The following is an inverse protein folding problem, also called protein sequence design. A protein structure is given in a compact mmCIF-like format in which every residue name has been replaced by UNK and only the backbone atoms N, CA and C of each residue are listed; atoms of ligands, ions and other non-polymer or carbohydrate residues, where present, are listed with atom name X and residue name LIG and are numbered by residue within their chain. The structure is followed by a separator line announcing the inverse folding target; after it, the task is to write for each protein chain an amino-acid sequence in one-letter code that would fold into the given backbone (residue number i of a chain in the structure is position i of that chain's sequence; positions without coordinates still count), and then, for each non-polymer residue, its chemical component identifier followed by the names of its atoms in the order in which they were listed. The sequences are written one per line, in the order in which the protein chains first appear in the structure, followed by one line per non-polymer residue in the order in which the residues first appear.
data_IF_291704231054
#
_entry.id   IF_291704231054
#
_cell.length_a   1.000
_cell.length_b   1.000
_cell.length_c   1.000
_cell.angle_alpha   90.00
_cell.angle_beta   90.00
_cell.angle_gamma   90.00
#
_symmetry.space_group_name_H-M   'P 1'
#
loop_
_entity.id
_entity.type
_entity.pdbx_description
1 polymer ?
#
# COMPACT_ATOMS: atom_id res chain seq x y z
N UNK A 1 -9.64 4.20 12.19
CA UNK A 1 -9.86 3.49 10.22
C UNK A 1 -8.88 4.19 9.76
N UNK A 2 -7.94 3.71 8.70
CA UNK A 2 -7.03 3.58 7.68
C UNK A 2 -7.18 3.76 6.73
N UNK A 3 -7.41 4.69 5.43
CA UNK A 3 -7.85 4.91 4.22
C UNK A 3 -6.46 4.36 3.05
N UNK A 4 -6.09 3.32 2.59
CA UNK A 4 -5.70 2.77 1.53
C UNK A 4 -6.09 3.21 0.06
N UNK A 5 -5.71 3.92 -0.19
CA UNK A 5 -5.70 4.26 -1.85
C UNK A 5 -4.20 4.44 -2.72
N UNK A 6 -3.85 4.25 -4.25
CA UNK A 6 -2.83 4.24 -5.09
C UNK A 6 -3.33 4.30 -6.28
N UNK A 7 -2.12 4.53 -7.33
CA UNK A 7 -2.52 4.35 -8.78
C UNK A 7 -3.12 5.66 -8.93
N UNK A 8 -2.68 6.92 -8.28
CA UNK A 8 -4.18 7.83 -8.55
C UNK A 8 -3.45 8.33 -9.27
N UNK A 9 -2.33 8.71 -10.36
CA UNK A 9 -1.66 9.04 -11.69
C UNK A 9 -2.08 10.14 -12.04
N UNK A 10 -2.16 11.24 -11.09
CA UNK A 10 -2.11 12.69 -11.07
C UNK A 10 -1.48 13.22 -12.75
N UNK A 11 -2.72 13.57 -13.46
CA UNK A 11 -2.12 13.92 -15.08
C UNK A 11 -2.88 12.95 -15.88
N UNK A 12 -3.78 12.20 -15.08
CA UNK A 12 -4.39 11.06 -15.88
C UNK A 12 -5.50 10.75 -14.98
N UNK A 13 -5.46 11.42 -14.02
CA UNK A 13 -6.63 11.45 -13.00
C UNK A 13 -8.67 11.99 -13.61
N UNK A 14 -9.43 11.49 -12.35
CA UNK A 14 -10.59 11.87 -12.77
C UNK A 14 -11.80 12.88 -12.03
N UNK A 15 -11.72 14.10 -12.23
CA UNK A 15 -11.76 15.24 -11.36
C UNK A 15 -13.33 14.75 -10.48
N UNK A 16 -14.32 14.16 -10.54
CA UNK A 16 -15.18 13.41 -10.15
C UNK A 16 -15.00 12.66 -9.57
N UNK A 17 -13.89 11.42 -9.62
CA UNK A 17 -13.97 10.67 -8.86
C UNK A 17 -12.77 11.40 -7.79
N UNK A 18 -11.81 11.86 -8.06
CA UNK A 18 -11.50 12.71 -6.82
C UNK A 18 -12.04 13.71 -6.12
N UNK A 19 -13.19 14.17 -6.51
CA UNK A 19 -13.92 15.05 -5.70
C UNK A 19 -14.76 14.34 -4.57
N UNK A 20 -15.49 13.15 -5.31
CA UNK A 20 -15.84 11.94 -4.60
C UNK A 20 -15.13 11.33 -3.47
N UNK A 21 -14.06 11.18 -3.63
CA UNK A 21 -13.31 10.80 -2.72
C UNK A 21 -12.29 11.50 -1.58
N UNK A 22 -12.43 12.83 -1.90
CA UNK A 22 -12.65 14.17 -0.68
C UNK A 22 -13.63 13.93 0.09
N UNK A 23 -15.22 13.53 -0.81
CA UNK A 23 -16.60 14.18 0.34
C UNK A 23 -16.48 12.90 0.89
N UNK A 24 -16.15 11.62 0.24
CA UNK A 24 -15.81 10.22 1.12
C UNK A 24 -15.01 10.50 2.60
N UNK A 25 -13.64 11.04 2.51
CA UNK A 25 -13.01 11.04 3.42
C UNK A 25 -13.60 12.13 4.89
N UNK A 26 -14.17 13.27 3.91
CA UNK A 26 -14.92 13.94 4.85
C UNK A 26 -15.78 13.30 5.74
N UNK A 27 -16.77 12.67 5.28
CA UNK A 27 -17.87 11.78 5.71
C UNK A 27 -17.22 10.78 6.94
N UNK A 28 -16.19 10.39 7.05
CA UNK A 28 -15.65 8.96 7.57
C UNK A 28 -14.56 9.69 8.49
N UNK A 29 -13.94 10.71 7.79
CA UNK A 29 -12.69 11.00 9.10
C UNK A 29 -11.56 9.92 9.09
N UNK A 30 -10.85 9.35 8.34
CA UNK A 30 -9.90 8.55 8.22
C UNK A 30 -8.46 9.03 9.24
N UNK A 31 -8.42 8.42 9.96
CA UNK A 31 -7.40 8.84 10.95
C UNK A 31 -5.77 8.81 10.77
N UNK A 32 -5.41 7.62 9.16
CA UNK A 32 -4.34 7.44 8.55
C UNK A 32 -4.69 7.54 7.10
N UNK A 33 -3.93 7.77 6.72
CA UNK A 33 -4.04 7.77 4.82
C UNK A 33 -2.71 7.15 4.22
N UNK A 34 -2.87 5.74 3.70
CA UNK A 34 -1.78 5.26 3.36
C UNK A 34 -1.99 5.82 1.59
N UNK A 35 -1.00 6.19 1.02
CA UNK A 35 -0.76 5.95 -0.33
C UNK A 35 0.72 5.55 -1.35
N UNK A 36 -0.06 4.34 -1.62
CA UNK A 36 1.08 3.16 -2.01
C UNK A 36 1.73 3.23 -3.17
N UNK A 37 1.97 4.26 -4.03
CA UNK A 37 2.66 4.84 -4.76
C UNK A 37 1.84 4.95 -5.70
N UNK A 38 2.84 5.39 -7.19
CA UNK A 38 2.07 5.80 -8.51
C UNK A 38 1.22 7.02 -8.65
N UNK A 39 1.94 7.86 -8.10
CA UNK A 39 0.82 9.24 -7.59
C UNK A 39 1.17 10.26 -8.72
N UNK A 40 1.96 10.05 -9.51
CA UNK A 40 1.62 10.76 -11.05
C UNK A 40 1.72 9.89 -11.87
N UNK A 41 1.54 10.17 -13.31
CA UNK A 41 1.60 9.61 -14.08
C UNK A 41 3.00 9.47 -15.35
N UNK A 42 3.76 10.35 -15.01
CA UNK A 42 5.07 10.76 -15.88
C UNK A 42 6.43 11.36 -14.93
N UNK A 43 5.97 11.47 -13.56
CA UNK A 43 6.95 12.56 -12.93
C UNK A 43 7.54 13.53 -12.89
N UNK A 44 6.25 14.03 -13.49
CA UNK A 44 6.34 15.94 -14.01
C UNK A 44 6.44 16.72 -12.98
N UNK A 45 6.41 17.71 -12.74
CA UNK A 45 6.36 18.47 -11.39
C UNK A 45 4.86 19.06 -11.18
N UNK A 46 4.36 19.49 -12.50
CA UNK A 46 2.62 19.99 -12.39
C UNK A 46 1.75 18.80 -11.84
N UNK A 47 2.21 16.93 -12.43
CA UNK A 47 1.55 16.65 -11.66
C UNK A 47 2.03 15.89 -10.09
N UNK A 48 3.00 16.79 -10.01
CA UNK A 48 3.16 16.55 -8.04
C UNK A 48 2.68 17.52 -7.56
N UNK A 49 2.76 18.79 -8.25
CA UNK A 49 1.46 20.13 -7.75
C UNK A 49 0.55 19.49 -7.57
N UNK A 50 -0.48 19.22 -8.75
CA UNK A 50 -1.27 18.44 -8.43
C UNK A 50 -1.81 17.86 -7.90
N UNK A 51 -1.18 16.46 -7.58
CA UNK A 51 -1.03 15.61 -6.28
C UNK A 51 -0.56 16.30 -4.95
N UNK A 52 -0.14 17.08 -5.02
CA UNK A 52 0.03 18.20 -3.92
C UNK A 52 -1.32 18.51 -3.01
N UNK A 53 -2.33 19.23 -4.01
CA UNK A 53 -3.17 20.34 -3.77
C UNK A 53 -4.37 18.93 -3.45
N UNK A 54 -4.20 17.63 -4.31
CA UNK A 54 -5.41 16.80 -3.84
C UNK A 54 -4.94 16.30 -2.34
N UNK A 55 -4.02 15.99 -2.02
CA UNK A 55 -3.35 15.58 -0.78
C UNK A 55 -3.48 16.63 0.56
N UNK A 56 -3.51 18.23 0.06
CA UNK A 56 -3.74 18.77 1.49
C UNK A 56 -5.33 19.06 1.19
N UNK A 57 -6.78 18.73 0.25
CA UNK A 57 -7.57 18.86 0.38
C UNK A 57 -8.30 17.18 1.38
N UNK A 58 -7.41 16.38 1.03
CA UNK A 58 -7.87 15.48 1.65
C UNK A 58 -7.52 15.23 2.93
N UNK A 59 -6.41 15.51 3.55
CA UNK A 59 -5.69 15.56 5.11
C UNK A 59 -6.96 16.73 5.60
N UNK A 60 -7.16 17.89 5.06
CA UNK A 60 -8.39 18.44 5.15
C UNK A 60 -9.42 18.38 5.88
N UNK A 61 -10.03 17.57 4.75
CA UNK A 61 -11.35 16.96 4.68
C UNK A 61 -11.27 15.62 5.58
N UNK A 62 -10.64 15.28 5.06
CA UNK A 62 -10.06 13.89 6.87
C UNK A 62 -9.90 14.34 8.10
N UNK A 63 -9.53 15.76 8.53
CA UNK A 63 -8.50 15.92 10.08
C UNK A 63 -7.41 15.64 10.37
N UNK A 64 -6.68 14.89 9.69
CA UNK A 64 -5.48 14.34 9.86
C UNK A 64 -3.96 15.43 9.61
N UNK A 65 -2.87 15.39 9.88
CA UNK A 65 -1.66 16.34 9.83
C UNK A 65 -0.86 15.26 8.81
N UNK A 66 -0.67 15.79 7.62
CA UNK A 66 -0.13 15.36 6.65
C UNK A 66 1.55 14.67 7.03
N UNK A 67 2.48 15.62 7.64
CA UNK A 67 3.53 15.03 8.31
C UNK A 67 3.43 13.67 8.98
N UNK A 68 2.20 13.59 9.96
CA UNK A 68 2.34 12.63 11.17
C UNK A 68 1.36 11.23 10.72
N UNK A 69 0.18 11.94 9.56
CA UNK A 69 -0.68 10.63 9.70
C UNK A 69 -0.87 10.07 8.07
N UNK A 70 0.06 10.92 7.25
CA UNK A 70 -0.06 10.13 6.09
C UNK A 70 1.14 9.81 5.48
N UNK A 71 1.27 7.99 5.38
CA UNK A 71 2.32 7.23 4.64
C UNK A 71 2.12 7.52 3.19
N UNK A 72 3.66 7.97 2.49
CA UNK A 72 3.71 7.95 0.77
C UNK A 72 4.78 7.03 0.73
N UNK A 73 4.46 6.47 -0.60
CA UNK A 73 5.65 5.47 -0.91
C UNK A 73 5.71 6.03 -2.95
N UNK A 74 6.85 5.79 -3.27
CA UNK A 74 7.05 5.99 -4.56
C UNK A 74 6.41 4.70 -5.28
N UNK A 75 5.63 5.06 -6.38
CA UNK A 75 5.93 3.84 -7.84
C UNK A 75 6.76 3.84 -8.97
N UNK A 76 6.29 3.26 -9.65
CA UNK A 76 7.36 3.34 -11.10
C UNK A 76 7.17 4.51 -11.76
N UNK A 77 5.88 4.91 -11.80
CA UNK A 77 5.80 5.83 -12.42
C UNK A 77 6.13 7.69 -11.93
N UNK A 78 6.33 7.07 -10.44
CA UNK A 78 6.99 8.32 -9.86
C UNK A 78 8.61 8.88 -10.05
N UNK A 79 8.89 7.86 -10.97
CA UNK A 79 10.50 7.88 -11.42
C UNK A 79 10.86 8.54 -12.70
N UNK A 80 11.32 9.55 -13.13
CA UNK A 80 11.48 9.91 -14.67
C UNK A 80 11.69 8.89 -15.84
N UNK A 81 10.67 8.58 -16.70
CA UNK A 81 10.70 7.23 -17.24
C UNK A 81 11.94 8.21 -18.64
N UNK A 82 11.45 9.53 -19.24
CA UNK A 82 11.90 10.07 -20.45
C UNK A 82 13.08 10.73 -20.68
N UNK A 83 13.42 11.49 -19.21
CA UNK A 83 14.28 12.04 -18.87
C UNK A 83 15.83 11.16 -18.40
N UNK A 84 16.29 10.88 -18.97
CA UNK A 84 17.29 9.30 -18.41
C UNK A 84 18.50 10.08 -17.60
N UNK A 85 18.81 11.45 -18.04
CA UNK A 85 19.86 12.11 -17.18
C UNK A 85 19.21 12.54 -15.63
N UNK A 86 18.23 12.86 -15.74
CA UNK A 86 17.00 13.10 -14.03
C UNK A 86 17.28 11.47 -13.53
N UNK A 87 16.97 10.61 -14.26
CA UNK A 87 16.68 9.16 -13.95
C UNK A 87 18.18 8.46 -13.29
N UNK A 88 18.84 9.06 -13.91
CA UNK A 88 19.93 8.14 -13.31
C UNK A 88 21.00 9.55 -12.16
N UNK A 89 20.60 10.75 -12.36
CA UNK A 89 21.18 11.47 -11.29
C UNK A 89 20.48 11.82 -9.90
N UNK A 90 19.24 11.67 -10.11
CA UNK A 90 18.39 12.21 -9.13
C UNK A 90 17.10 11.18 -8.99
N UNK A 91 17.15 9.99 -9.04
CA UNK A 91 15.57 9.37 -9.82
C UNK A 91 14.62 9.75 -8.91
N UNK A 92 14.81 10.26 -7.68
CA UNK A 92 13.78 10.64 -6.74
C UNK A 92 13.63 11.91 -6.17
N UNK A 93 13.81 12.89 -7.06
CA UNK A 93 14.15 13.80 -6.59
C UNK A 93 12.80 14.65 -6.62
N UNK A 94 12.13 14.17 -7.49
CA UNK A 94 10.78 14.78 -7.87
C UNK A 94 9.73 14.65 -7.02
N UNK A 95 10.15 13.26 -6.64
CA UNK A 95 9.10 12.46 -5.58
C UNK A 95 9.17 13.10 -3.67
N UNK A 96 10.90 13.06 -3.63
CA UNK A 96 11.41 13.48 -2.73
C UNK A 96 10.67 14.84 -2.05
N UNK A 97 10.87 16.21 -3.09
CA UNK A 97 10.38 17.29 -2.72
C UNK A 97 8.91 17.65 -2.28
N UNK A 98 8.31 16.34 -2.77
CA UNK A 98 6.87 16.15 -3.23
C UNK A 98 6.59 15.54 -1.72
N UNK A 99 6.96 14.70 -1.25
CA UNK A 99 6.65 13.80 -0.34
C UNK A 99 7.46 14.43 1.49
N UNK A 100 8.26 14.62 1.13
CA UNK A 100 8.94 15.36 2.49
C UNK A 100 9.28 14.67 3.17
N UNK A 101 9.28 12.93 2.91
CA UNK A 101 10.05 12.33 3.66
C UNK A 101 10.23 11.18 3.24
N UNK A 102 11.14 10.22 3.95
CA UNK A 102 12.12 9.80 3.33
C UNK A 102 11.31 8.27 2.43
N UNK A 103 12.24 7.36 2.00
CA UNK A 103 11.82 6.36 0.75
C UNK A 103 11.33 5.25 1.80
N UNK A 104 11.13 5.26 2.96
CA UNK A 104 10.75 4.37 3.57
C UNK A 104 10.06 4.14 5.13
N UNK A 105 8.85 5.03 4.97
CA UNK A 105 8.67 5.69 5.75
C UNK A 105 7.84 4.96 7.03
N UNK A 106 7.78 5.07 8.24
CA UNK A 106 7.73 4.43 9.60
C UNK A 106 6.54 5.10 10.00
N UNK A 107 5.16 4.62 10.70
CA UNK A 107 3.89 5.82 11.36
C UNK A 107 3.85 4.17 11.98
N UNK A 108 4.55 4.70 13.60
CA UNK A 108 3.63 4.30 14.54
C UNK A 108 2.87 4.42 15.65
N UNK A 109 1.72 3.63 15.79
CA UNK A 109 0.36 3.98 16.50
C UNK A 109 0.04 3.15 17.67
N UNK A 110 0.10 3.14 18.68
CA UNK A 110 -0.04 2.19 20.12
C UNK A 110 -0.97 0.90 18.95
N UNK A 111 -2.12 1.13 18.29
CA UNK A 111 -2.86 0.01 17.87
C UNK A 111 -2.57 -0.54 16.20
N UNK A 112 -1.46 0.36 15.74
CA UNK A 112 -1.42 -0.12 13.93
C UNK A 112 0.33 0.36 13.86
N UNK A 113 0.94 -0.49 13.31
CA UNK A 113 2.32 0.09 13.07
C UNK A 113 2.06 0.06 11.08
N UNK A 114 2.42 1.24 10.30
CA UNK A 114 2.71 0.82 9.03
C UNK A 114 4.16 1.62 8.39
N UNK A 115 4.26 0.00 7.65
CA UNK A 115 6.29 -0.06 7.47
C UNK A 115 6.38 -0.04 6.28
N UNK A 116 6.52 0.98 5.47
CA UNK A 116 6.71 1.80 4.04
C UNK A 116 7.88 1.09 3.75
N UNK A 117 7.83 0.27 2.39
CA UNK A 117 9.24 0.03 1.50
C UNK A 117 9.28 0.29 0.43
N UNK A 118 9.68 0.74 0.11
CA UNK A 118 10.10 1.73 -1.40
C UNK A 118 10.45 0.25 -2.63
N UNK A 119 9.62 -0.04 -2.98
CA UNK A 119 10.23 -1.35 -3.97
C UNK A 119 10.75 -0.82 -5.69
N UNK A 120 10.91 0.22 -5.80
CA UNK A 120 11.21 0.75 -6.93
C UNK A 120 12.31 1.16 -7.18
N UNK A 121 12.76 0.72 -8.35
CA UNK A 121 14.75 0.87 -8.87
C UNK A 121 14.37 1.81 -9.99
N UNK A 122 15.46 2.66 -9.57
CA UNK A 122 15.66 3.70 -11.48
C UNK A 122 16.21 3.18 -12.39
N UNK A 123 16.89 1.86 -12.03
CA UNK A 123 17.39 0.69 -13.61
C UNK A 123 16.11 -0.11 -13.60
N UNK A 124 14.68 0.17 -13.58
CA UNK A 124 13.91 -1.11 -13.66
C UNK A 124 12.84 0.01 -13.89
N UNK A 125 11.86 -0.40 -15.06
CA UNK A 125 10.94 0.72 -15.48
C UNK A 125 9.87 0.23 -14.61
N UNK A 126 9.44 -1.27 -14.61
CA UNK A 126 8.01 -1.41 -14.17
C UNK A 126 8.46 -2.45 -12.92
N UNK A 127 8.82 -3.18 -13.05
CA UNK A 127 9.37 -4.56 -12.32
C UNK A 127 10.12 -3.96 -10.94
N UNK A 128 9.18 -3.97 -9.36
CA UNK A 128 10.39 -3.48 -8.07
C UNK A 128 10.83 -4.68 -8.01
N UNK A 129 11.81 -4.35 -6.69
CA UNK A 129 12.86 -5.02 -6.15
C UNK A 129 13.30 -4.73 -4.74
N UNK A 130 12.66 -5.96 -4.16
CA UNK A 130 13.36 -5.96 -2.55
C UNK A 130 14.35 -6.28 -2.21
N UNK A 131 15.47 -5.18 -1.57
CA UNK A 131 17.06 -5.85 -1.57
C UNK A 131 16.57 -6.77 -0.20
N UNK A 132 17.92 -7.59 -0.05
CA UNK A 132 18.67 -8.64 1.30
C UNK A 132 17.95 -7.29 3.06
N UNK A 133 18.98 -6.35 2.84
CA UNK A 133 18.88 -5.21 3.70
C UNK A 133 17.32 -4.77 4.07
N UNK A 134 16.66 -4.61 2.99
CA UNK A 134 14.92 -4.17 3.29
C UNK A 134 14.68 -5.28 3.86
N UNK A 135 14.19 -6.41 3.50
CA UNK A 135 13.86 -7.52 4.17
C UNK A 135 14.45 -7.70 5.97
N UNK A 136 15.44 -7.96 6.18
CA UNK A 136 16.19 -7.66 7.97
C UNK A 136 15.46 -6.05 8.24
N UNK A 137 15.52 -5.38 7.74
CA UNK A 137 15.15 -4.15 8.23
C UNK A 137 13.39 -3.86 8.66
N UNK A 138 12.61 -4.87 7.92
CA UNK A 138 11.22 -4.89 7.90
C UNK A 138 10.81 -5.70 9.13
N UNK A 139 11.37 -7.27 9.32
CA UNK A 139 11.41 -8.26 9.93
C UNK A 139 11.56 -7.45 10.87
N UNK A 140 12.92 -6.86 11.46
CA UNK A 140 13.52 -6.45 12.77
C UNK A 140 12.22 -5.10 13.25
N UNK A 141 11.68 -4.51 12.52
CA UNK A 141 10.38 -3.25 12.74
C UNK A 141 9.30 -4.37 13.26
N UNK A 142 9.03 -5.31 12.27
CA UNK A 142 7.62 -6.33 13.02
C UNK A 142 7.58 -6.72 13.80
N UNK A 143 9.29 -7.05 14.72
CA UNK A 143 9.63 -7.61 15.74
C UNK A 143 9.14 -6.75 16.90
N UNK A 144 9.36 -5.57 15.97
CA UNK A 144 9.47 -4.57 17.39
C UNK A 144 8.47 -3.30 18.04
N UNK A 145 7.44 -4.30 16.62
CA UNK A 145 6.01 -3.63 16.89
C UNK A 145 5.02 -4.47 18.31
N UNK A 146 4.23 -3.51 19.25
CA UNK A 146 3.68 -4.00 20.21
C UNK A 146 2.51 -5.13 19.66
N UNK A 147 2.86 -6.63 20.88
CA UNK A 147 1.56 -7.66 20.53
C UNK A 147 0.28 -6.93 20.12
N UNK A 148 0.05 -6.36 20.58
CA UNK A 148 -1.89 -5.82 20.61
C UNK A 148 -1.82 -4.88 18.65
N UNK A 149 -0.64 -4.77 18.72
CA UNK A 149 -0.65 -3.40 17.42
C UNK A 149 -0.95 -4.64 15.90
N UNK A 150 -1.83 -4.04 15.05
CA UNK A 150 -1.88 -4.50 13.70
C UNK A 150 -0.80 -4.16 13.01
N UNK A 151 -0.21 -5.10 12.21
CA UNK A 151 1.35 -4.99 11.86
C UNK A 151 1.07 -5.30 10.71
N UNK A 152 1.17 -3.90 9.85
CA UNK A 152 1.29 -3.75 8.11
C UNK A 152 2.41 -3.14 7.45
N UNK A 153 2.60 -4.05 6.55
CA UNK A 153 3.91 -4.07 5.30
C UNK A 153 3.15 -3.08 4.29
N UNK A 154 3.63 -2.08 4.05
CA UNK A 154 3.14 -1.19 2.53
C UNK A 154 4.26 -1.15 1.51
N UNK A 155 3.82 -2.16 0.10
CA UNK A 155 4.81 -2.05 -0.75
C UNK A 155 4.03 -0.97 -2.21
N UNK A 156 4.61 -0.88 -3.17
CA UNK A 156 3.65 -0.44 -4.22
C UNK A 156 3.56 -1.63 -5.12
N UNK A 157 5.10 -2.35 -5.60
CA UNK A 157 4.76 -3.20 -6.59
C UNK A 157 4.25 -4.55 -5.70
N UNK A 158 3.20 -5.53 -6.26
CA UNK A 158 2.73 -6.78 -4.97
C UNK A 158 3.82 -8.03 -4.79
N UNK A 159 3.43 -8.23 -3.51
CA UNK A 159 4.10 -9.65 -2.86
C UNK A 159 4.06 -10.35 -4.18
N UNK A 160 2.10 -10.74 -3.76
CA UNK A 160 1.78 -11.89 -4.16
C UNK A 160 0.26 -11.56 -4.64
N UNK A 161 0.21 -12.17 -6.05
CA UNK A 161 -1.26 -11.93 -6.72
C UNK A 161 -2.23 -12.86 -7.58
N UNK A 162 -3.20 -12.82 -7.29
CA UNK A 162 -4.72 -14.15 -7.31
C UNK A 162 -4.06 -14.59 -8.90
N UNK A 163 -4.14 -13.75 -9.77
CA UNK A 163 -4.23 -13.87 -11.57
C UNK A 163 -2.71 -14.48 -11.77
N UNK A 164 -2.62 -14.78 -12.55
CA UNK A 164 -1.45 -15.92 -13.48
C UNK A 164 -0.79 -14.65 -14.16
N UNK A 165 -1.37 -14.36 -15.34
CA UNK A 165 -1.14 -12.89 -15.52
C UNK A 165 -0.17 -11.95 -15.39
N UNK A 166 -0.47 -11.93 -13.92
CA UNK A 166 0.22 -10.87 -12.94
C UNK A 166 1.24 -11.51 -12.31
N UNK A 167 1.68 -12.32 -12.37
CA UNK A 167 2.96 -13.22 -11.79
C UNK A 167 3.76 -12.55 -12.07
N UNK A 168 4.83 -11.99 -13.46
CA UNK A 168 5.61 -10.94 -13.46
C UNK A 168 5.83 -9.56 -13.22
N UNK A 169 4.51 -8.99 -12.81
CA UNK A 169 4.56 -8.01 -11.92
C UNK A 169 5.04 -7.62 -10.13
N UNK A 170 4.99 -9.01 -9.55
CA UNK A 170 5.14 -9.88 -8.59
C UNK A 170 7.02 -8.92 -8.53
N UNK A 171 7.08 -8.24 -6.86
CA UNK A 171 8.35 -7.49 -6.74
C UNK A 171 9.16 -8.77 -6.60
N UNK A 172 10.41 -8.51 -7.55
CA UNK A 172 11.41 -9.28 -6.99
C UNK A 172 12.04 -9.13 -5.46
N UNK A 173 12.29 -10.80 -5.33
CA UNK A 173 12.57 -10.94 -3.82
C UNK A 173 11.25 -11.12 -3.47
N UNK A 174 10.03 -11.25 -3.76
CA UNK A 174 9.30 -11.48 -2.89
C UNK A 174 8.78 -12.43 -2.23
N UNK A 175 9.59 -13.82 -2.33
CA UNK A 175 9.25 -14.81 -1.62
C UNK A 175 10.31 -14.87 -0.55
N UNK A 176 11.51 -14.19 -0.34
CA UNK A 176 12.35 -14.29 0.78
C UNK A 176 11.68 -13.13 1.69
N UNK A 177 10.83 -12.03 1.12
CA UNK A 177 10.02 -10.66 1.79
C UNK A 177 9.10 -11.48 2.71
N UNK A 178 8.48 -12.32 1.90
CA UNK A 178 6.82 -12.73 2.34
C UNK A 178 7.73 -13.84 3.55
N UNK A 179 8.39 -15.00 3.28
CA UNK A 179 8.79 -15.62 4.59
C UNK A 179 9.34 -15.10 5.83
N UNK A 180 10.34 -13.93 5.53
CA UNK A 180 10.90 -13.41 6.18
C UNK A 180 9.70 -12.84 7.77
N UNK A 181 8.95 -11.63 6.69
CA UNK A 181 7.94 -10.81 7.70
C UNK A 181 6.62 -11.68 7.78
N UNK A 182 6.18 -12.98 7.21
CA UNK A 182 5.12 -13.73 7.77
C UNK A 182 5.82 -13.94 9.19
N UNK A 183 7.16 -14.67 9.36
CA UNK A 183 7.46 -14.92 11.00
C UNK A 183 8.00 -14.28 11.41
N UNK A 184 8.35 -13.02 11.26
CA UNK A 184 8.05 -11.70 11.83
C UNK A 184 6.70 -11.03 12.32
N UNK A 185 5.76 -12.01 12.04
CA UNK A 185 4.39 -11.72 12.40
C UNK A 185 3.83 -10.24 11.91
N UNK A 186 4.18 -10.32 9.95
CA UNK A 186 2.96 -9.23 9.52
C UNK A 186 1.87 -9.59 9.50
N UNK A 187 0.43 -9.20 9.80
CA UNK A 187 -0.76 -9.04 9.96
C UNK A 187 -1.44 -8.71 8.21
N UNK A 188 -0.88 -7.83 7.72
CA UNK A 188 -1.25 -6.99 6.21
C UNK A 188 -0.25 -6.86 5.54
N UNK A 189 -0.41 -6.98 4.50
CA UNK A 189 0.29 -6.76 2.84
C UNK A 189 -0.28 -6.29 2.21
N UNK A 190 0.02 -4.53 1.98
CA UNK A 190 -1.03 -4.09 0.99
C UNK A 190 -0.41 -3.25 0.06
N UNK A 191 -0.57 -3.48 -1.10
CA UNK A 191 0.36 -2.92 -2.76
C UNK A 191 -0.75 -2.54 -3.51
N UNK A 192 -0.22 -1.84 -4.43
CA UNK A 192 -1.07 -1.69 -5.69
C UNK A 192 -0.64 -2.03 -6.97
N UNK A 193 -0.45 -1.23 -8.11
CA UNK A 193 0.63 -1.57 -9.43
C UNK A 193 0.32 -2.18 -10.29
N UNK A 194 -0.80 -3.08 -10.09
CA UNK A 194 -1.55 -4.19 -11.19
C UNK A 194 -3.03 -3.38 -11.29
N UNK A 195 -3.57 -2.20 -10.44
CA UNK A 195 -4.94 -1.87 -10.91
C UNK A 195 -5.97 -3.28 -10.62
N UNK A 196 -6.08 -4.34 -10.13
CA UNK A 196 -7.05 -5.10 -9.62
C UNK A 196 -7.26 -4.98 -7.69
N UNK A 197 -8.27 -5.53 -7.62
CA UNK A 197 -8.49 -5.42 -6.07
C UNK A 197 -9.22 -6.38 -5.31
N UNK A 198 -8.30 -7.09 -4.55
CA UNK A 198 -8.83 -7.99 -3.68
C UNK A 198 -8.01 -7.77 -2.36
N UNK A 199 -8.83 -9.05 -1.27
CA UNK A 199 -8.31 -8.93 -0.40
C UNK A 199 -8.57 -10.56 -0.12
N UNK A 200 -7.10 -11.19 0.39
CA UNK A 200 -7.53 -12.38 -0.04
C UNK A 200 -5.94 -12.80 1.32
N UNK A 201 -6.36 -14.09 1.61
CA UNK A 201 -5.70 -15.11 3.05
C UNK A 201 -4.05 -15.21 1.83
N UNK A 202 -3.24 -14.85 2.58
CA UNK A 202 -2.09 -15.32 1.84
C UNK A 202 -1.81 -16.95 1.93
N UNK A 203 -1.72 -17.68 0.81
CA UNK A 203 -1.29 -18.84 0.56
C UNK A 203 0.13 -19.25 1.20
N UNK A 204 -0.14 -20.60 2.14
CA UNK A 204 0.99 -20.70 2.78
C UNK A 204 1.53 -20.12 4.11
N UNK A 205 0.71 -18.69 4.54
CA UNK A 205 0.44 -18.65 5.62
C UNK A 205 -0.03 -18.92 6.76
N UNK A 206 1.16 -19.90 7.40
CA UNK A 206 0.21 -20.44 8.69
C UNK A 206 -0.08 -19.65 9.68
N UNK A 207 0.52 -18.23 9.85
CA UNK A 207 0.15 -16.96 10.85
C UNK A 207 -0.71 -16.19 10.48
N UNK A 208 -1.62 -16.26 9.85
CA UNK A 208 -2.84 -15.66 9.43
C UNK A 208 -2.47 -14.17 8.49
N UNK A 209 -1.06 -14.14 7.70
CA UNK A 209 -1.07 -12.81 7.06
C UNK A 209 -2.12 -12.65 6.03
N UNK A 210 -2.59 -11.61 5.86
CA UNK A 210 -3.48 -10.87 4.60
C UNK A 210 -2.93 -10.58 3.16
N UNK A 211 -3.05 -10.26 2.26
CA UNK A 211 -2.80 -9.15 0.69
C UNK A 211 -4.14 -8.65 0.95
N UNK A 212 -3.56 -7.46 0.81
CA UNK A 212 -5.17 -6.31 0.24
C UNK A 212 -4.05 -6.04 -0.85
N UNK A 213 -4.81 -5.56 -1.79
CA UNK A 213 -4.28 -5.37 -3.53
C UNK A 213 -5.76 -4.47 -3.58
N UNK A 214 -5.13 -3.02 -4.00
CA UNK A 214 -5.52 -1.76 -4.54
C UNK A 214 -5.68 -1.41 -5.76
N UNK A 215 -7.14 -1.37 -6.80
CA UNK A 215 -7.18 -0.86 -7.86
C UNK A 215 -6.64 0.81 -7.67
N UNK A 216 -6.96 1.31 -9.12
CA UNK A 216 -6.38 2.84 -8.95
C UNK A 216 -7.65 3.73 -8.20
N UNK A 217 -7.26 4.59 -7.30
CA UNK A 217 -7.94 5.52 -6.71
C UNK A 217 -8.80 6.00 -7.58
N UNK A 218 -8.62 7.23 -8.24
CA UNK A 218 -9.24 8.26 -9.22
C UNK A 218 -8.72 8.64 -10.07
N UNK A 219 -7.88 7.66 -10.96
CA UNK A 219 -7.36 7.67 -12.49
C UNK A 219 -8.33 7.19 -13.55
N UNK A 220 -8.10 7.71 -14.60
CA UNK A 220 -8.92 6.67 -15.82
C UNK A 220 -8.02 5.31 -16.01
N UNK A 221 -6.80 4.90 -15.40
CA UNK A 221 -6.38 3.62 -15.77
C UNK A 221 -6.88 2.65 -15.09
N UNK A 222 -7.91 2.49 -14.85
CA UNK A 222 -8.77 1.28 -14.40
C UNK A 222 -8.23 0.01 -15.34
N UNK A 223 -8.23 -1.18 -14.73
CA UNK A 223 -7.88 -2.31 -15.69
C UNK A 223 -9.50 -2.81 -15.68
N UNK A 224 -9.33 -4.07 -17.09
CA UNK A 224 -10.71 -4.14 -17.59
C UNK A 224 -11.97 -3.47 -17.19
N UNK A 225 -12.91 -4.06 -16.22
CA UNK A 225 -13.80 -3.57 -15.54
C UNK A 225 -13.99 -3.17 -14.15
N UNK A 226 -12.67 -2.99 -13.73
CA UNK A 226 -12.14 -2.68 -11.95
C UNK A 226 -12.99 -1.49 -12.04
N UNK A 227 -13.68 -1.10 -11.14
CA UNK A 227 -13.93 0.25 -11.10
C UNK A 227 -12.87 1.11 -10.40
N UNK A 228 -12.98 2.64 -10.12
CA UNK A 228 -12.08 3.48 -9.09
C UNK A 228 -12.26 3.01 -7.54
N UNK A 229 -10.86 2.67 -6.67
CA UNK A 229 -11.71 1.80 -5.89
C UNK A 229 -10.34 2.17 -4.81
N UNK A 230 -11.01 1.63 -3.55
CA UNK A 230 -9.94 1.97 -2.38
C UNK A 230 -10.71 1.31 -1.36
N UNK A 231 -9.87 1.07 -0.28
CA UNK A 231 -9.78 -0.07 0.30
C UNK A 231 -9.40 1.06 2.09
N UNK A 232 -10.74 0.22 3.32
CA UNK A 232 -10.63 0.79 4.57
C UNK A 232 -10.26 -0.11 5.54
N UNK A 233 -9.38 -0.61 6.33
CA UNK A 233 -8.97 -0.75 7.41
C UNK A 233 -8.84 -0.39 8.53
N UNK A 234 -9.82 -1.47 9.49
CA UNK A 234 -10.39 -1.07 10.74
C UNK A 234 -9.46 -2.08 12.05
N UNK A 235 -8.27 -1.79 12.42
CA UNK A 235 -7.77 -2.26 13.50
C UNK A 235 -9.06 -2.78 14.53
N UNK A 236 -9.05 -3.78 14.56
CA UNK A 236 -9.66 -4.49 15.92
C UNK A 236 -8.85 -4.69 17.84
N UNK A 237 -9.57 -3.91 18.38
CA UNK A 237 -9.16 -4.87 19.50
C UNK A 237 -8.83 -6.13 19.80
N UNK A 238 -7.36 -6.45 20.09
CA UNK A 238 -6.96 -7.87 20.40
C UNK A 238 -8.20 -8.80 21.00
N UNK A 239 -8.85 -8.35 21.97
CA UNK A 239 -10.19 -9.02 22.33
C UNK A 239 -11.24 -9.55 21.33
N UNK A 240 -11.60 -8.58 20.45
CA UNK A 240 -12.78 -8.80 18.76
C UNK A 240 -12.61 -9.93 18.59
N UNK A 241 -11.89 -10.99 18.77
CA UNK A 241 -11.61 -12.28 17.96
C UNK A 241 -10.89 -12.26 16.73
N UNK A 242 -10.60 -10.57 16.22
CA UNK A 242 -10.35 -10.63 14.65
C UNK A 242 -9.49 -8.91 14.63
N UNK A 243 -8.24 -9.64 13.73
CA UNK A 243 -7.29 -8.10 14.19
C UNK A 243 -7.60 -7.14 13.38
N UNK A 244 -7.65 -7.25 12.06
CA UNK A 244 -8.80 -6.00 11.34
C UNK A 244 -9.89 -6.60 10.73
N UNK A 245 -10.67 -5.19 10.33
CA UNK A 245 -11.71 -5.44 8.92
C UNK A 245 -11.52 -4.64 7.76
N UNK A 246 -11.16 -5.17 6.55
CA UNK A 246 -10.78 -4.93 5.40
C UNK A 246 -12.32 -4.40 4.33
N UNK A 247 -12.49 -3.32 4.17
CA UNK A 247 -13.71 -2.91 3.30
C UNK A 247 -13.32 -2.53 2.33
N UNK A 248 -14.02 -2.89 1.00
CA UNK A 248 -13.88 -2.39 0.01
C UNK A 248 -14.59 -1.23 -0.48
N UNK A 249 -14.15 -0.36 -1.11
CA UNK A 249 -15.07 0.75 -1.60
C UNK A 249 -14.88 1.20 -3.50
N UNK A 250 -16.11 1.28 -4.24
CA UNK A 250 -15.53 1.26 -5.21
C UNK A 250 -16.82 2.38 -5.66
N UNK A 251 -16.07 3.41 -6.95
CA UNK A 251 -16.71 4.33 -7.59
C UNK A 251 -17.93 3.73 -8.40
N UNK A 252 -19.05 4.26 -8.06
CA UNK A 252 -21.06 3.90 -8.81
C UNK A 252 -21.55 5.07 -9.70
N UNK A 253 -20.36 6.10 -10.02
CA UNK A 253 -20.40 7.15 -11.00
C UNK A 253 -21.18 8.15 -10.04
N UNK A 254 -21.22 8.48 -9.14
CA UNK A 254 -21.85 9.42 -8.46
C UNK A 254 -20.85 9.73 -6.93
N UNK A 255 -20.78 8.68 -6.24
CA UNK A 255 -20.29 8.27 -5.15
C UNK A 255 -19.62 7.11 -4.88
N UNK A 256 -18.64 7.05 -4.04
CA UNK A 256 -18.16 5.59 -3.55
C UNK A 256 -19.12 5.14 -2.45
N UNK A 257 -19.05 4.25 -3.15
CA UNK A 257 -20.05 2.68 -2.46
C UNK A 257 -19.56 1.23 -1.83
N UNK A 258 -20.20 0.93 -0.94
CA UNK A 258 -19.09 -0.09 0.15
C UNK A 258 -19.90 -1.31 -0.68
N UNK A 259 -18.68 -2.21 -1.16
CA UNK A 259 -18.85 -3.27 -1.94
C UNK A 259 -18.47 -4.54 -0.95
N UNK A 260 -17.49 -4.87 -0.52
CA UNK A 260 -17.14 -5.87 -0.12
C UNK A 260 -16.51 -6.06 1.44
N UNK A 261 -16.54 -7.20 2.33
CA UNK A 261 -15.84 -6.68 3.64
C UNK A 261 -15.18 -8.02 3.79
N UNK A 262 -13.72 -8.61 4.25
CA UNK A 262 -12.95 -8.97 5.03
C UNK A 262 -12.88 -8.86 6.38
N UNK A 263 -12.90 -10.15 7.01
CA UNK A 263 -12.38 -9.87 8.13
C UNK A 263 -11.41 -10.96 8.68
N UNK A 264 -10.33 -9.88 8.91
CA UNK A 264 -8.84 -10.88 9.25
C UNK A 264 -8.64 -11.28 10.69
N UNK A 265 -8.52 -12.89 10.60
CA UNK A 265 -8.95 -13.42 12.06
C UNK A 265 -7.54 -12.45 12.75
N UNK A 266 -7.61 -13.37 13.79
CA UNK A 266 -6.16 -12.88 15.00
C UNK A 266 -5.16 -14.14 14.42
N UNK A 267 -3.72 -13.94 14.16
CA UNK A 267 -2.74 -14.40 13.82
C UNK A 267 -2.64 -15.61 14.89
N UNK A 268 -2.12 -16.51 14.99
CA UNK A 268 -1.87 -18.13 15.99
C UNK A 268 -0.76 -17.02 17.11
N UNK A 269 -1.54 -16.85 17.91
CA UNK A 269 -0.78 -16.66 19.34
C UNK A 269 0.69 -16.85 19.40
N UNK A 270 1.33 -16.25 19.90
CA UNK A 270 3.25 -15.97 19.59
C UNK A 270 3.54 -17.58 19.99
N UNK A 271 3.38 -18.48 19.49
CA UNK A 271 4.60 -19.67 19.42
C UNK A 271 6.06 -19.15 18.66
N UNK A 272 6.77 -18.79 19.88
CA UNK A 272 8.33 -18.61 19.83
C UNK A 272 8.59 -19.65 19.65
N UNK A 273 8.58 -20.96 19.07
CA UNK A 273 9.30 -22.22 18.66
C UNK A 273 9.39 -22.69 17.30
N UNK A 274 10.17 -22.35 17.22
CA UNK A 274 10.40 -23.69 15.41
C UNK A 274 9.49 -23.85 14.69
N UNK A 275 9.15 -23.16 13.21
CA UNK A 275 9.00 -23.54 12.33
C UNK A 275 9.64 -23.55 10.45
N UNK A 276 10.06 -24.81 9.93
CA UNK A 276 10.38 -24.68 8.86
C UNK A 276 10.10 -23.95 7.75
N UNK A 277 10.97 -22.99 7.11
CA UNK A 277 10.97 -21.90 6.25
C UNK A 277 9.41 -22.72 4.88
N UNK A 278 8.82 -22.35 4.21
CA UNK A 278 7.68 -22.75 3.11
C UNK A 278 8.71 -23.45 2.28
N UNK A 279 8.10 -24.94 1.78
CA UNK A 279 8.85 -25.57 0.71
C UNK A 279 8.35 -24.88 -0.84
N UNK A 280 9.61 -25.10 -1.09
CA UNK A 280 9.81 -24.62 -2.57
C UNK A 280 8.25 -24.63 -3.38
N UNK A 281 8.00 -25.15 -3.02
CA UNK A 281 6.74 -25.96 -4.31
C UNK A 281 5.60 -25.48 -4.56
N UNK A 282 5.24 -24.47 -4.02
CA UNK A 282 3.50 -23.96 -4.11
C UNK A 282 3.43 -22.83 -4.44
N UNK A 283 4.47 -21.91 -5.33
CA UNK A 283 4.26 -20.75 -5.44
C UNK A 283 4.14 -20.10 -7.11
#
# INVERSE_FOLDING_TARGET
MILHITDTHFGAERPQVVHGLIDWARQHRPRLVVLSGDITQRARAAQFAAAGAFLQDLCAASGIDRARDLLLLPGNHDIPLFNLLARVVDPYGGYARFAAMGLNPLIRRDDVWLIGVNTTRPWRHKHGEISGAQIERVAARLHAAPAGALRVVVTHQPLWVVERDDYPDRVRNHRAAVNAWCAAGADLLLAGHIHQSFVAPLPGATDGTWVVQTGTAVSHRIREQVPNTFHVIEPQPAQAGQRARVTRWDWQGEAFGRIADAVIPPGRPDQAEEQPPLSAGSW
#
